data_IF_802772615454
#
_entry.id   IF_802772615454
#
_cell.length_a   1.000
_cell.length_b   1.000
_cell.length_c   1.000
_cell.angle_alpha   90.00
_cell.angle_beta   90.00
_cell.angle_gamma   90.00
#
_symmetry.space_group_name_H-M   'P 1'
#
loop_
_entity.id
_entity.type
_entity.pdbx_description
1 polymer ?
#
# COMPACT_ATOMS: atom_id res chain seq x y z
N UNK A 1 43.89 -21.54 26.71
CA UNK A 1 43.33 -20.91 25.27
C UNK A 1 41.80 -21.68 25.42
N UNK A 2 40.86 -20.61 25.78
CA UNK A 2 39.79 -20.84 26.01
C UNK A 2 38.78 -20.06 24.85
N UNK A 3 38.43 -20.82 23.58
CA UNK A 3 38.14 -20.56 22.81
C UNK A 3 36.13 -20.13 22.44
N UNK A 4 35.87 -19.81 23.15
CA UNK A 4 34.67 -19.84 23.31
C UNK A 4 34.33 -19.27 21.94
N UNK A 5 33.64 -19.71 21.11
CA UNK A 5 32.81 -19.81 20.26
C UNK A 5 31.53 -18.91 20.58
N UNK A 6 31.30 -17.46 20.29
CA UNK A 6 30.20 -16.86 20.28
C UNK A 6 29.16 -17.49 19.54
N UNK A 7 28.15 -17.99 20.10
CA UNK A 7 27.05 -18.11 19.06
C UNK A 7 26.44 -17.44 18.16
N UNK A 8 26.60 -17.87 16.86
CA UNK A 8 25.93 -16.85 15.64
C UNK A 8 24.62 -16.65 16.27
N UNK A 9 23.97 -15.43 16.48
CA UNK A 9 22.96 -14.80 16.97
C UNK A 9 21.95 -15.10 15.94
N UNK A 10 21.27 -16.23 15.95
CA UNK A 10 20.02 -16.98 14.91
C UNK A 10 19.03 -16.30 15.43
N UNK A 11 19.21 -15.00 15.19
CA UNK A 11 17.67 -14.18 15.69
C UNK A 11 17.67 -13.23 14.15
N UNK A 12 16.84 -14.01 13.53
CA UNK A 12 15.84 -13.62 12.33
C UNK A 12 16.07 -12.18 12.28
N UNK A 13 16.53 -11.37 11.37
CA UNK A 13 16.41 -10.14 11.11
C UNK A 13 15.05 -9.63 10.91
N UNK A 14 14.55 -8.49 11.48
CA UNK A 14 13.14 -8.25 11.08
C UNK A 14 13.09 -6.93 10.67
N UNK A 15 12.40 -6.62 9.25
CA UNK A 15 12.19 -5.09 8.70
C UNK A 15 11.16 -4.63 8.41
N UNK A 16 10.70 -4.01 9.12
CA UNK A 16 9.57 -3.16 9.05
C UNK A 16 9.75 -2.06 7.43
N UNK A 17 8.19 -2.35 7.08
CA UNK A 17 8.28 -1.63 5.60
C UNK A 17 7.00 -0.57 5.94
N UNK A 18 7.02 0.23 5.83
CA UNK A 18 5.82 1.30 5.77
C UNK A 18 5.48 1.73 4.52
N UNK A 19 3.94 1.10 3.94
CA UNK A 19 3.67 1.41 2.77
C UNK A 19 2.43 2.68 3.03
N UNK A 20 2.57 3.47 2.30
CA UNK A 20 1.50 4.49 2.43
C UNK A 20 1.06 4.81 0.97
N UNK A 21 -0.51 4.56 0.98
CA UNK A 21 -1.35 4.37 -0.46
C UNK A 21 -3.10 4.49 -0.62
N UNK A 22 -3.38 4.96 -1.51
CA UNK A 22 -4.71 4.71 -1.77
C UNK A 22 -5.44 3.78 -2.75
N UNK A 23 -6.16 3.09 -2.76
CA UNK A 23 -7.22 2.33 -3.46
C UNK A 23 -7.45 2.72 -4.73
N UNK A 24 -7.73 4.17 -5.21
CA UNK A 24 -8.04 4.53 -6.65
C UNK A 24 -6.67 5.01 -7.19
N UNK A 25 -5.48 5.14 -6.44
CA UNK A 25 -4.41 5.44 -7.58
C UNK A 25 -3.60 3.85 -7.88
N UNK A 26 -3.57 4.24 -9.29
CA UNK A 26 -3.03 2.67 -9.89
C UNK A 26 -1.36 2.49 -10.07
N UNK A 27 -0.62 3.67 -9.12
CA UNK A 27 0.65 3.61 -9.42
C UNK A 27 0.77 2.85 -7.88
N UNK A 28 -0.19 3.05 -6.87
CA UNK A 28 -0.08 2.57 -5.78
C UNK A 28 -0.06 0.85 -5.60
N UNK A 29 -0.97 0.44 -6.81
CA UNK A 29 -1.27 -0.96 -6.85
C UNK A 29 0.23 -1.61 -7.66
N UNK A 30 0.70 -0.82 -8.70
CA UNK A 30 1.94 -1.64 -9.23
C UNK A 30 3.00 -1.21 -8.18
N UNK A 31 2.97 -0.30 -7.03
CA UNK A 31 4.41 -0.13 -6.00
C UNK A 31 4.33 -1.07 -5.10
N UNK A 32 2.77 -2.04 -4.79
CA UNK A 32 2.99 -2.79 -3.87
C UNK A 32 3.01 -4.30 -4.87
N UNK A 33 2.60 -4.57 -5.71
CA UNK A 33 3.11 -5.87 -6.76
C UNK A 33 4.72 -5.61 -6.78
N UNK A 34 5.33 -4.25 -7.23
CA UNK A 34 6.70 -4.82 -7.30
C UNK A 34 7.56 -4.91 -6.12
N UNK A 35 7.06 -4.29 -5.21
CA UNK A 35 7.15 -4.56 -3.21
C UNK A 35 7.56 -5.88 -3.31
N UNK A 36 6.29 -6.70 -3.80
CA UNK A 36 6.11 -7.85 -3.85
C UNK A 36 7.13 -8.96 -4.06
N UNK A 37 7.42 -8.13 -4.90
CA UNK A 37 8.47 -9.20 -6.14
C UNK A 37 9.81 -8.75 -5.41
N UNK A 38 10.12 -7.82 -5.03
CA UNK A 38 11.36 -7.40 -4.34
C UNK A 38 11.49 -8.22 -3.08
N UNK A 39 10.21 -8.27 -2.55
CA UNK A 39 10.43 -8.97 -0.78
C UNK A 39 10.44 -10.76 -1.25
N UNK A 40 10.26 -11.43 -2.65
CA UNK A 40 10.22 -12.96 -3.20
C UNK A 40 12.19 -12.88 -3.27
N UNK A 41 12.90 -11.79 -3.18
CA UNK A 41 14.59 -12.09 -3.49
C UNK A 41 15.29 -11.99 -2.18
N UNK A 42 14.19 -11.83 -0.85
CA UNK A 42 15.07 -11.79 0.58
C UNK A 42 15.54 -13.44 0.93
N UNK A 43 16.50 -13.17 1.16
CA UNK A 43 17.03 -14.90 2.49
C UNK A 43 15.75 -14.80 3.53
N UNK A 44 15.74 -16.51 3.29
CA UNK A 44 14.54 -17.09 4.64
C UNK A 44 14.59 -16.39 5.63
N UNK A 45 16.12 -15.97 6.25
CA UNK A 45 16.67 -15.34 7.54
C UNK A 45 15.89 -13.91 8.02
N UNK A 46 15.22 -13.45 6.76
CA UNK A 46 14.80 -11.95 7.09
C UNK A 46 13.21 -12.34 6.69
N UNK A 47 12.55 -11.33 8.24
CA UNK A 47 11.25 -11.32 8.09
C UNK A 47 10.56 -9.61 8.08
N UNK A 48 9.62 -9.28 7.29
CA UNK A 48 9.53 -8.41 6.84
C UNK A 48 7.95 -8.20 7.45
N UNK A 49 7.80 -7.16 7.83
CA UNK A 49 6.57 -6.66 8.32
C UNK A 49 5.63 -5.37 7.80
N UNK A 50 5.02 -5.43 6.64
CA UNK A 50 4.14 -4.02 6.30
C UNK A 50 3.15 -3.74 7.05
N UNK A 51 3.17 -2.61 7.34
CA UNK A 51 2.28 -1.62 7.64
C UNK A 51 1.89 -0.81 6.66
N UNK A 52 0.55 -0.93 6.36
CA UNK A 52 -0.28 -0.20 5.57
C UNK A 52 -1.01 1.36 6.50
N UNK A 53 -0.47 2.23 5.70
CA UNK A 53 -0.65 3.57 6.31
C UNK A 53 -2.03 4.30 4.51
N UNK A 54 -2.90 4.02 5.32
CA UNK A 54 -4.04 4.54 4.90
C UNK A 54 -3.92 6.43 4.21
N UNK A 55 -3.98 6.55 3.43
CA UNK A 55 -3.73 7.98 2.65
C UNK A 55 -4.80 8.61 1.62
N UNK A 56 -6.08 9.20 1.85
CA UNK A 56 -6.76 8.83 0.46
C UNK A 56 -6.28 10.60 -0.21
N UNK A 57 -6.29 10.17 -1.45
CA UNK A 57 -6.38 11.36 -2.68
C UNK A 57 -7.16 12.46 -3.04
N UNK A 58 -8.22 11.77 -3.01
CA UNK A 58 -9.20 12.74 -2.97
C UNK A 58 -10.37 12.11 -1.89
N UNK A 59 -10.64 12.55 -0.58
CA UNK A 59 -11.40 12.60 0.44
C UNK A 59 -12.97 13.18 -0.72
N UNK A 60 -13.85 12.03 -0.72
CA UNK A 60 -14.91 12.65 -1.17
C UNK A 60 -15.78 13.85 -0.40
N UNK A 61 -16.12 14.47 -0.14
CA UNK A 61 -17.08 15.23 1.00
C UNK A 61 -19.07 15.15 0.39
N UNK A 62 -19.52 15.04 1.46
CA UNK A 62 -20.48 15.00 1.31
C UNK A 62 -21.49 15.17 0.07
N UNK A 63 -21.37 16.14 0.06
CA UNK A 63 -21.89 16.91 -1.05
C UNK A 63 -21.12 17.07 -2.02
N UNK A 64 -19.77 16.53 -2.64
CA UNK A 64 -19.28 16.87 -4.14
C UNK A 64 -19.75 15.97 -5.12
N UNK A 65 -20.01 16.71 -6.19
CA UNK A 65 -20.30 15.93 -7.13
C UNK A 65 -19.84 14.65 -7.65
N UNK A 66 -20.03 13.45 -8.16
CA UNK A 66 -19.66 12.28 -8.73
C UNK A 66 -18.51 12.71 -9.67
N UNK A 67 -17.62 12.43 -9.56
CA UNK A 67 -16.41 12.66 -10.55
C UNK A 67 -16.13 11.22 -11.00
N UNK A 68 -15.67 10.68 -12.24
CA UNK A 68 -14.88 9.98 -12.92
C UNK A 68 -13.75 9.37 -12.80
N UNK A 69 -13.45 8.47 -12.89
CA UNK A 69 -12.43 8.11 -12.81
C UNK A 69 -10.76 9.24 -13.59
N UNK A 70 -11.82 8.86 -14.67
CA UNK A 70 -10.77 10.00 -16.00
C UNK A 70 -10.84 11.10 -15.70
N UNK A 71 -11.24 11.71 -14.72
CA UNK A 71 -11.09 13.36 -14.35
C UNK A 71 -9.91 13.15 -13.59
N UNK A 72 -10.34 12.60 -12.88
CA UNK A 72 -9.46 12.35 -11.62
C UNK A 72 -8.03 11.85 -11.89
N UNK A 73 -7.84 10.71 -12.57
CA UNK A 73 -6.23 10.76 -13.25
C UNK A 73 -5.64 11.58 -13.77
N UNK A 74 -6.78 12.49 -14.63
CA UNK A 74 -6.25 13.79 -15.79
C UNK A 74 -5.62 14.46 -14.88
N UNK A 75 -6.04 14.95 -14.06
CA UNK A 75 -6.02 16.29 -12.91
C UNK A 75 -4.49 16.44 -12.57
N UNK A 76 -4.10 14.22 -12.64
CA UNK A 76 -2.77 14.22 -11.14
C UNK A 76 -1.72 14.00 -12.38
N UNK A 77 -1.90 13.56 -14.02
CA UNK A 77 -1.14 13.48 -14.87
C UNK A 77 -0.17 14.56 -14.92
N UNK A 78 1.33 14.53 -15.03
CA UNK A 78 2.02 15.85 -15.53
C UNK A 78 1.33 15.93 -16.68
N UNK A 79 2.17 17.84 -17.17
CA UNK A 79 1.33 18.64 -18.38
C UNK A 79 1.84 17.71 -19.37
N UNK A 80 1.22 17.61 -20.43
CA UNK A 80 1.53 16.70 -21.70
C UNK A 80 1.82 15.60 -21.66
N UNK A 81 1.16 14.82 -20.71
CA UNK A 81 0.96 13.70 -20.31
C UNK A 81 -0.82 13.12 -20.69
N UNK A 82 -1.36 12.56 -21.97
CA UNK A 82 -2.71 11.94 -21.98
C UNK A 82 -3.13 10.99 -21.08
N UNK A 83 -4.55 10.94 -20.34
CA UNK A 83 -5.37 9.92 -20.20
C UNK A 83 -4.69 8.41 -20.64
N UNK A 84 -5.48 8.31 -22.05
CA UNK A 84 -5.23 7.26 -22.87
C UNK A 84 -3.29 6.43 -22.80
N UNK A 85 -2.81 7.41 -22.59
CA UNK A 85 -0.90 6.77 -22.61
C UNK A 85 -0.58 6.75 -21.15
N UNK A 86 -1.28 7.37 -20.62
CA UNK A 86 -1.13 6.67 -18.82
C UNK A 86 -1.48 5.47 -19.12
N UNK A 87 -3.30 5.07 -18.87
CA UNK A 87 -3.66 4.12 -19.16
C UNK A 87 -2.97 2.95 -19.72
N UNK A 88 -2.04 3.28 -21.26
CA UNK A 88 -1.59 2.30 -21.58
C UNK A 88 -0.20 2.10 -21.03
N UNK A 89 0.57 2.68 -21.00
CA UNK A 89 1.87 2.40 -19.85
C UNK A 89 1.54 1.99 -18.41
N UNK A 90 0.33 2.28 -17.84
CA UNK A 90 0.24 1.39 -16.56
C UNK A 90 -0.11 0.05 -16.55
N UNK A 91 -1.03 -0.03 -17.80
CA UNK A 91 -1.52 -1.20 -18.47
C UNK A 91 0.03 -2.47 -19.04
N UNK A 92 0.75 -1.89 -19.37
CA UNK A 92 1.80 -2.62 -20.09
C UNK A 92 2.77 -2.99 -18.84
N UNK A 93 3.01 -1.72 -18.02
CA UNK A 93 4.16 -2.12 -16.50
C UNK A 93 3.35 -3.42 -15.52
N UNK A 94 1.49 -3.41 -15.32
CA UNK A 94 1.19 -4.05 -14.83
C UNK A 94 1.25 -5.28 -15.28
N UNK A 95 0.86 -5.32 -16.87
CA UNK A 95 1.32 -7.08 -17.46
C UNK A 95 2.74 -7.38 -17.15
N UNK A 96 3.50 -6.89 -17.07
CA UNK A 96 5.08 -7.52 -16.50
C UNK A 96 5.05 -7.99 -15.02
N UNK A 97 4.29 -7.21 -14.30
CA UNK A 97 3.67 -7.75 -13.26
C UNK A 97 2.61 -9.18 -12.48
N UNK A 98 2.13 -9.30 -13.79
CA UNK A 98 0.86 -10.22 -13.61
C UNK A 98 -0.30 -9.53 -12.86
N UNK A 99 -0.43 -8.22 -13.25
CA UNK A 99 -1.72 -7.40 -12.70
C UNK A 99 -2.68 -6.73 -14.30
N UNK A 100 -3.62 -6.99 -13.95
CA UNK A 100 -4.63 -6.93 -15.30
C UNK A 100 -5.48 -5.54 -15.16
N UNK A 101 -4.85 -4.38 -15.87
CA UNK A 101 -5.80 -3.24 -15.81
C UNK A 101 -6.60 -3.39 -16.95
N UNK A 102 -8.29 -2.81 -16.03
CA UNK A 102 -9.63 -2.76 -16.85
C UNK A 102 -10.22 -1.12 -16.63
N UNK A 103 -9.05 -0.09 -16.99
CA UNK A 103 -9.51 1.20 -17.08
C UNK A 103 -10.92 1.57 -17.20
N UNK A 104 -11.44 0.68 -18.37
CA UNK A 104 -12.81 1.01 -18.88
C UNK A 104 -14.06 0.83 -18.10
N UNK A 105 -13.39 -0.15 -17.23
CA UNK A 105 -14.72 -0.56 -16.09
C UNK A 105 -14.77 0.44 -14.86
N UNK A 106 -14.22 1.42 -15.45
CA UNK A 106 -13.77 2.33 -13.52
C UNK A 106 -14.73 3.22 -14.04
N UNK A 107 -16.03 3.87 -13.73
CA UNK A 107 -17.06 4.71 -13.65
C UNK A 107 -16.62 5.50 -12.55
N UNK A 108 -17.61 6.24 -11.72
CA UNK A 108 -17.70 7.09 -10.80
C UNK A 108 -15.95 6.73 -9.60
N UNK A 109 -15.63 7.44 -8.64
CA UNK A 109 -14.59 7.42 -8.43
C UNK A 109 -15.27 7.05 -6.48
N UNK A 110 -15.11 5.91 -6.23
CA UNK A 110 -15.52 5.67 -4.77
C UNK A 110 -15.19 6.57 -3.67
N UNK A 111 -15.74 6.47 -2.47
CA UNK A 111 -15.49 6.71 -1.30
C UNK A 111 -13.54 5.71 -0.98
N UNK A 112 -12.76 5.61 -0.86
CA UNK A 112 -11.98 4.43 -0.47
C UNK A 112 -11.86 4.01 1.52
N UNK A 113 -12.96 5.26 2.02
CA UNK A 113 -12.72 5.67 3.64
C UNK A 113 -13.09 3.54 4.11
N UNK A 114 -13.85 3.29 3.78
CA UNK A 114 -14.49 1.81 4.14
C UNK A 114 -13.45 0.69 3.46
N UNK A 115 -12.91 0.80 2.70
CA UNK A 115 -11.58 -0.08 1.85
C UNK A 115 -10.64 -0.12 3.05
N UNK A 116 -10.29 1.38 3.38
CA UNK A 116 -8.66 1.49 4.48
C UNK A 116 -9.09 0.82 5.82
N UNK A 117 -10.64 0.72 6.17
CA UNK A 117 -10.88 0.65 7.35
C UNK A 117 -11.38 -0.61 7.44
N UNK A 118 -11.42 -1.63 6.36
CA UNK A 118 -11.34 -3.16 6.44
C UNK A 118 -9.93 -3.79 6.52
N UNK A 119 -8.86 -2.88 5.55
CA UNK A 119 -7.46 -3.52 5.57
C UNK A 119 -6.92 -3.20 7.44
N UNK A 120 -7.61 -2.18 8.14
CA UNK A 120 -7.07 -2.02 9.11
C UNK A 120 -7.13 -3.09 10.14
N UNK A 121 -8.92 -3.42 10.55
CA UNK A 121 -9.63 -4.59 10.80
C UNK A 121 -8.73 -6.09 10.33
N UNK A 122 -8.25 -6.48 9.07
CA UNK A 122 -7.21 -7.12 8.69
C UNK A 122 -6.33 -7.25 9.72
N UNK A 123 -5.26 -6.02 10.11
CA UNK A 123 -4.18 -6.07 10.45
C UNK A 123 -3.81 -7.24 12.00
N UNK A 124 -5.29 -7.11 12.83
CA UNK A 124 -4.81 -8.00 13.86
C UNK A 124 -4.86 -9.59 13.37
N UNK A 125 -4.96 -10.23 11.96
CA UNK A 125 -5.16 -11.31 11.87
C UNK A 125 -4.12 -11.47 10.59
N UNK A 126 -3.30 -10.88 10.51
CA UNK A 126 -2.26 -10.59 9.65
C UNK A 126 -2.43 -10.45 8.25
N UNK A 127 -3.60 -10.62 7.74
CA UNK A 127 -4.20 -10.58 6.63
C UNK A 127 -4.24 -9.23 5.65
N UNK A 128 -3.79 -8.45 6.25
CA UNK A 128 -4.18 -6.55 5.60
C UNK A 128 -3.26 -6.31 4.41
N UNK A 129 -2.03 -7.33 4.16
CA UNK A 129 -1.31 -7.05 2.55
C UNK A 129 -1.93 -7.89 1.75
N UNK A 130 -2.80 -8.84 1.82
CA UNK A 130 -3.97 -9.64 1.40
C UNK A 130 -4.98 -9.17 0.43
N UNK A 131 -5.87 -8.17 1.90
CA UNK A 131 -6.80 -7.94 1.49
C UNK A 131 -6.70 -6.68 0.92
N UNK A 132 -5.50 -5.84 0.90
CA UNK A 132 -5.24 -4.55 0.18
C UNK A 132 -5.41 -4.96 -1.26
N UNK A 133 -4.41 -6.32 -1.84
CA UNK A 133 -4.55 -6.75 -3.41
C UNK A 133 -5.33 -7.28 -3.58
N UNK A 134 -6.55 -7.63 -3.00
CA UNK A 134 -8.28 -8.31 -3.23
C UNK A 134 -8.51 -6.83 -3.43
N UNK A 135 -8.75 -5.77 -2.38
CA UNK A 135 -9.52 -4.57 -3.34
C UNK A 135 -8.65 -4.08 -4.30
N UNK A 136 -7.48 -3.92 -4.48
CA UNK A 136 -6.35 -3.09 -5.38
C UNK A 136 -6.93 -4.30 -6.73
N UNK A 137 -7.21 -5.25 -6.51
CA UNK A 137 -7.40 -6.51 -7.91
C UNK A 137 -9.38 -6.16 -8.11
N UNK A 138 -10.18 -6.33 -6.74
CA UNK A 138 -11.62 -6.09 -7.24
C UNK A 138 -11.71 -4.46 -8.16
N UNK A 139 -10.88 -3.84 -7.62
CA UNK A 139 -11.25 -1.73 -8.51
C UNK A 139 -10.65 -1.92 -10.13
N UNK A 140 -9.59 -2.43 -9.73
CA UNK A 140 -8.53 -2.55 -11.13
C UNK A 140 -8.79 -3.47 -12.18
N UNK A 141 -9.33 -4.64 -11.83
CA UNK A 141 -9.41 -5.95 -12.52
C UNK A 141 -11.01 -5.94 -12.78
N UNK A 142 -11.59 -5.65 -11.82
CA UNK A 142 -13.21 -5.91 -12.34
C UNK A 142 -14.54 -4.88 -12.34
N UNK A 143 -13.71 -3.98 -12.06
CA UNK A 143 -14.21 -2.72 -12.01
C UNK A 143 -15.93 -2.23 -10.59
N UNK A 144 -14.98 -3.09 -9.69
CA UNK A 144 -16.26 -3.01 -8.42
C UNK A 144 -15.84 -1.97 -7.84
N UNK A 145 -16.99 -1.35 -7.25
CA UNK A 145 -17.37 -0.58 -6.28
C UNK A 145 -16.85 -0.45 -4.97
N UNK A 146 -15.27 -0.41 -4.62
CA UNK A 146 -15.21 -0.38 -3.35
C UNK A 146 -15.46 0.58 -2.18
N UNK A 147 -16.36 1.71 -2.97
CA UNK A 147 -16.95 2.10 -1.65
C UNK A 147 -18.60 1.56 -0.87
N UNK A 148 -18.92 0.23 -1.63
CA UNK A 148 -19.51 -0.28 -0.97
C UNK A 148 -19.67 -1.28 0.02
N UNK A 149 -19.73 -1.36 1.28
CA UNK A 149 -19.09 -2.31 2.33
C UNK A 149 -20.06 -3.25 1.99
N UNK A 150 -21.00 -3.97 1.37
CA UNK A 150 -21.49 -5.48 0.94
C UNK A 150 -20.05 -5.93 0.31
N UNK A 151 -19.91 -5.30 -0.95
CA UNK A 151 -18.77 -5.23 -1.44
C UNK A 151 -17.43 -5.81 -0.96
N UNK A 152 -17.21 -5.06 -0.60
CA UNK A 152 -16.10 -5.11 0.28
C UNK A 152 -16.15 -5.82 1.49
N UNK A 153 -16.81 -6.57 1.89
CA UNK A 153 -17.08 -7.78 3.28
C UNK A 153 -16.64 -8.78 2.29
N UNK A 154 -17.58 -8.88 1.26
CA UNK A 154 -17.56 -10.39 0.34
C UNK A 154 -15.60 -10.37 -0.22
N UNK A 155 -15.09 -9.24 -0.66
CA UNK A 155 -13.51 -8.94 -0.75
C UNK A 155 -12.87 -9.88 0.15
N UNK A 156 -13.71 -9.13 1.85
CA UNK A 156 -12.47 -9.82 2.98
C UNK A 156 -12.75 -11.26 3.00
N UNK A 157 -13.96 -11.76 2.88
CA UNK A 157 -14.27 -13.40 3.07
C UNK A 157 -13.78 -13.96 1.79
N UNK A 158 -13.28 -13.47 0.92
CA UNK A 158 -12.91 -14.21 -0.29
C UNK A 158 -10.88 -14.44 -0.18
N UNK A 159 -10.90 -12.67 0.82
CA UNK A 159 -9.41 -12.74 1.63
C UNK A 159 -9.24 -13.18 2.59
N UNK A 160 -10.17 -14.11 3.24
CA UNK A 160 -10.25 -15.17 4.28
C UNK A 160 -9.74 -14.47 5.68
N UNK A 161 -10.51 -13.78 5.81
CA UNK A 161 -11.22 -12.84 7.08
C UNK A 161 -12.19 -13.27 7.43
N UNK A 162 -11.87 -13.72 9.21
CA UNK A 162 -12.70 -14.78 9.87
C UNK A 162 -14.10 -13.71 10.22
N UNK A 163 -14.98 -14.33 10.15
CA UNK A 163 -16.76 -13.86 10.37
C UNK A 163 -16.83 -12.75 11.17
N UNK A 164 -16.60 -13.03 12.60
CA UNK A 164 -16.13 -12.21 13.49
C UNK A 164 -15.47 -10.74 12.79
N UNK A 165 -14.54 -10.86 12.23
CA UNK A 165 -13.82 -9.59 11.39
C UNK A 165 -15.03 -8.71 10.56
N UNK A 166 -15.34 -9.53 9.67
CA UNK A 166 -16.86 -9.69 8.64
C UNK A 166 -17.96 -8.92 9.62
N UNK A 167 -18.40 -9.31 10.85
CA UNK A 167 -19.21 -8.79 11.59
C UNK A 167 -19.05 -7.12 12.08
N UNK A 168 -18.33 -6.89 12.60
CA UNK A 168 -17.09 -5.68 13.25
C UNK A 168 -17.05 -4.73 12.18
N UNK A 169 -16.96 -5.50 11.02
CA UNK A 169 -16.37 -4.41 9.43
C UNK A 169 -17.85 -4.14 9.27
N UNK A 170 -19.26 -4.51 9.13
CA UNK A 170 -20.82 -4.69 9.28
C UNK A 170 -21.31 -3.75 10.27
N UNK A 171 -21.06 -3.80 11.50
CA UNK A 171 -22.03 -3.29 12.69
C UNK A 171 -21.02 -2.28 13.67
N UNK A 172 -19.89 -1.95 13.28
CA UNK A 172 -19.00 -0.97 14.08
C UNK A 172 -18.74 -0.02 13.40
N UNK A 173 -17.76 1.27 13.73
CA UNK A 173 -17.14 1.96 12.96
C UNK A 173 -15.26 1.86 13.45
N UNK A 174 -15.45 1.13 14.39
CA UNK A 174 -13.38 0.49 14.36
C UNK A 174 -13.03 0.82 13.30
N UNK A 175 -11.75 1.84 13.38
CA UNK A 175 -10.75 1.53 13.02
C UNK A 175 -11.26 2.96 12.14
N UNK A 176 -12.46 4.03 12.21
CA UNK A 176 -12.32 4.89 11.41
C UNK A 176 -11.79 6.24 12.20
N UNK A 177 -11.31 6.57 13.56
CA UNK A 177 -10.34 7.45 13.89
C UNK A 177 -9.27 7.54 13.23
N UNK A 178 -8.65 5.84 13.19
CA UNK A 178 -6.91 5.62 12.60
C UNK A 178 -6.90 5.97 11.43
N UNK A 179 -7.93 6.45 10.31
CA UNK A 179 -7.69 6.55 9.27
C UNK A 179 -7.48 7.96 9.29
N UNK A 180 -8.04 9.13 9.82
CA UNK A 180 -7.93 10.39 9.89
C UNK A 180 -6.76 10.55 10.27
N UNK A 181 -6.65 10.39 12.16
CA UNK A 181 -5.26 10.71 12.29
C UNK A 181 -4.20 10.24 11.65
N UNK A 182 -4.16 8.87 11.09
CA UNK A 182 -2.93 8.95 9.66
C UNK A 182 -2.42 10.08 9.12
N UNK A 183 -4.11 10.03 8.43
CA UNK A 183 -3.61 11.19 6.84
C UNK A 183 -3.02 12.15 8.05
N UNK A 184 -3.98 12.87 8.93
CA UNK A 184 -3.06 14.04 9.36
C UNK A 184 -1.64 13.94 9.52
N UNK A 185 -1.23 13.06 10.14
CA UNK A 185 0.50 12.83 10.68
C UNK A 185 1.24 12.61 9.29
N UNK A 186 0.48 11.96 8.60
CA UNK A 186 1.26 11.72 7.00
C UNK A 186 1.30 13.14 6.29
N UNK A 187 0.48 13.91 6.14
CA UNK A 187 0.57 15.57 6.15
C UNK A 187 1.40 16.08 6.58
N UNK A 188 1.53 16.14 7.95
CA UNK A 188 2.23 16.91 8.79
C UNK A 188 4.14 16.42 8.77
N UNK A 189 4.40 15.45 8.10
CA UNK A 189 5.81 14.59 7.58
C UNK A 189 5.71 15.40 5.91
N UNK A 190 5.21 15.63 5.39
CA UNK A 190 4.89 16.33 4.35
C UNK A 190 4.69 15.48 3.02
N UNK A 191 3.79 14.28 3.40
CA UNK A 191 3.17 12.89 2.20
C UNK A 191 2.33 14.09 1.71
N UNK A 192 2.52 14.13 0.30
CA UNK A 192 1.01 14.99 -0.50
C UNK A 192 0.68 13.86 -1.92
N UNK A 193 1.30 12.67 -2.29
CA UNK A 193 1.13 12.00 -2.85
C UNK A 193 1.45 10.49 -2.86
N UNK A 194 0.74 9.81 -3.42
CA UNK A 194 1.18 8.07 -2.78
C UNK A 194 1.37 7.43 -4.14
N UNK A 195 2.25 6.00 -4.27
CA UNK A 195 2.47 5.19 -3.15
C UNK A 195 4.04 6.19 -2.81
N UNK A 196 4.45 5.49 -1.32
CA UNK A 196 5.04 6.16 -0.71
C UNK A 196 5.71 4.81 0.03
N UNK A 197 7.16 4.25 0.04
CA UNK A 197 7.60 2.91 0.92
C UNK A 197 8.78 3.71 2.21
N UNK A 198 8.87 3.69 2.80
CA UNK A 198 9.83 3.39 4.11
C UNK A 198 10.52 2.32 4.59
N UNK A 199 11.71 2.14 4.39
CA UNK A 199 11.94 0.52 4.89
C UNK A 199 12.82 1.21 6.18
N UNK A 200 12.85 0.25 7.22
CA UNK A 200 13.56 -0.06 8.70
C UNK A 200 13.30 1.34 9.01
N UNK A 201 12.38 2.30 8.31
CA UNK A 201 12.52 3.50 9.20
C UNK A 201 13.24 4.87 8.76
N UNK A 202 14.24 4.52 7.69
CA UNK A 202 15.47 5.09 6.96
C UNK A 202 15.28 5.58 5.79
N UNK A 203 15.19 4.40 4.93
CA UNK A 203 15.04 4.45 3.44
C UNK A 203 13.56 4.87 2.75
N UNK A 204 13.55 6.05 2.29
CA UNK A 204 12.23 6.88 2.05
C UNK A 204 12.40 6.80 -0.18
N UNK A 205 11.35 5.31 -0.03
CA UNK A 205 11.32 5.48 -1.35
C UNK A 205 9.74 6.70 -2.00
N UNK A 206 10.13 7.18 -2.57
CA UNK A 206 8.11 7.83 -3.05
C UNK A 206 8.16 7.70 -3.97
N UNK A 207 6.83 7.37 -4.49
CA UNK A 207 6.13 6.88 -5.72
C UNK A 207 6.51 5.27 -6.37
N UNK A 208 6.47 5.28 -7.63
CA UNK A 208 6.92 3.58 -8.28
C UNK A 208 7.76 3.94 -8.80
N UNK A 209 8.61 2.78 -8.40
CA UNK A 209 9.67 2.24 -9.04
C UNK A 209 10.10 1.10 -9.35
N UNK A 210 11.24 0.24 -10.27
CA UNK A 210 10.79 -0.68 -10.31
C UNK A 210 11.83 -1.91 -9.57
N UNK A 211 11.66 -3.20 -9.86
CA UNK A 211 11.80 -4.00 -8.80
C UNK A 211 13.34 -4.02 -8.40
N UNK A 212 14.35 -3.59 -9.19
CA UNK A 212 15.53 -3.56 -8.38
C UNK A 212 15.80 -2.59 -7.48
N UNK A 213 15.42 -1.35 -8.04
CA UNK A 213 15.01 -0.24 -6.83
C UNK A 213 14.85 -0.37 -5.94
N UNK A 214 13.77 -1.36 -5.24
CA UNK A 214 13.42 -1.89 -4.47
C UNK A 214 13.95 -2.53 -3.68
N UNK A 215 14.68 -3.40 -4.29
CA UNK A 215 15.68 -4.34 -3.58
C UNK A 215 16.70 -3.70 -3.48
N UNK A 216 17.23 -2.62 -3.89
CA UNK A 216 18.73 -1.94 -3.12
C UNK A 216 18.05 -1.23 -2.37
N UNK A 217 16.24 -0.46 -1.65
CA UNK A 217 16.14 -0.06 -1.04
C UNK A 217 16.04 -1.22 0.04
N UNK A 218 15.77 -2.24 0.25
CA UNK A 218 15.80 -3.33 1.13
C UNK A 218 17.37 -3.63 2.04
N UNK A 219 18.38 -3.78 0.65
CA UNK A 219 19.77 -3.94 0.62
C UNK A 219 20.20 -3.07 2.30
N UNK A 220 20.17 -1.36 1.63
CA UNK A 220 20.32 -0.73 2.61
C UNK A 220 19.63 -0.45 3.68
N UNK A 221 18.44 -0.79 4.17
CA UNK A 221 18.07 -1.08 5.10
C UNK A 221 18.03 -2.19 5.78
N UNK A 222 18.35 -3.19 5.24
CA UNK A 222 18.82 -4.38 5.58
C UNK A 222 20.68 -4.00 6.73
N UNK A 223 21.50 -3.21 5.73
CA UNK A 223 22.57 -3.15 5.86
C UNK A 223 23.49 -1.68 5.90
N UNK A 224 23.06 -0.95 6.61
CA UNK A 224 23.10 0.38 6.53
C UNK A 224 24.73 0.62 7.14
N UNK A 225 25.13 1.56 6.35
CA UNK A 225 26.40 2.08 6.41
C UNK A 225 26.75 2.60 7.58
N UNK A 226 27.71 3.10 7.92
CA UNK A 226 28.00 3.97 9.85
C UNK A 226 27.89 5.48 9.36
N UNK A 227 27.57 5.97 8.05
CA UNK A 227 27.35 7.34 7.99
C UNK A 227 25.29 7.24 7.84
N UNK A 228 24.90 6.46 7.50
CA UNK A 228 23.62 6.31 7.72
C UNK A 228 23.03 6.41 9.00
N UNK A 229 23.51 6.17 10.10
CA UNK A 229 23.31 5.88 11.48
C UNK A 229 23.40 7.25 12.19
N UNK A 230 24.17 8.46 11.15
CA UNK A 230 23.85 9.87 11.65
C UNK A 230 22.58 10.45 11.56
N UNK A 231 21.82 10.17 10.43
CA UNK A 231 20.83 10.54 9.62
C UNK A 231 19.23 10.17 10.14
N UNK A 232 19.51 9.50 11.19
CA UNK A 232 17.81 9.15 11.66
C UNK A 232 16.94 10.54 11.91
N UNK A 233 16.26 10.59 11.00
CA UNK A 233 14.70 11.39 10.77
C UNK A 233 13.88 10.26 11.89
N UNK A 234 12.70 11.00 12.67
CA UNK A 234 11.51 10.57 13.25
C UNK A 234 11.06 9.45 12.26
N UNK A 235 10.99 8.47 13.25
CA UNK A 235 9.47 7.18 12.33
C UNK A 235 8.40 7.25 12.20
N UNK A 236 7.55 7.35 11.19
CA UNK A 236 6.06 7.56 11.16
C UNK A 236 5.07 6.52 12.26
N UNK A 237 5.61 6.39 13.47
CA UNK A 237 4.96 5.84 14.60
C UNK A 237 4.15 6.49 14.95
#
# INVERSE_FOLDING_TARGET
MDTTIRPLNDARRTLDIDLVADFTCPWSWLGMAQLTRALGNLSGDVETRLRWHPYRMAPLTENAPPRSFHDYLAERLPAGISVPFAEQSLTEAGRELGLEFHFEKLGALPSTSEAHRLVQLAVSEGRHANVAAAIFRAYFERGADIGDTAVLAQIGAEAGLAEKTLLAFRETRDGENLLVGSEERLRGFGVRTVPNLLFGGRVLVPGTVNVATYVHALDQALFPSEDDEVKRKPTLH
#
